data_IF_726966471008
#
_entry.id   IF_726966471008
#
_cell.length_a   1.000
_cell.length_b   1.000
_cell.length_c   1.000
_cell.angle_alpha   90.00
_cell.angle_beta   90.00
_cell.angle_gamma   90.00
#
_symmetry.space_group_name_H-M   'P 1'
#
loop_
_entity.id
_entity.type
_entity.pdbx_description
1 polymer ?
#
# COMPACT_ATOMS: atom_id res chain seq x y z
N UNK A 1 -2.03 5.34 -10.86
CA UNK A 1 -2.85 4.72 -9.58
C UNK A 1 -3.91 4.96 -8.79
N UNK A 2 -4.44 4.06 -8.29
CA UNK A 2 -5.65 4.11 -7.34
C UNK A 2 -5.44 4.96 -6.33
N UNK A 3 -5.92 6.17 -6.05
CA UNK A 3 -5.96 6.22 -4.51
C UNK A 3 -5.89 5.72 -3.30
N UNK A 4 -6.79 4.64 -3.34
CA UNK A 4 -6.39 3.59 -1.99
C UNK A 4 -5.17 3.09 -2.11
N UNK A 5 -4.64 2.90 -3.35
CA UNK A 5 -3.47 1.98 -3.41
C UNK A 5 -2.48 3.54 -2.75
N UNK A 6 -2.39 4.46 -3.10
CA UNK A 6 -1.35 5.59 -2.93
C UNK A 6 -1.73 6.01 -1.45
N UNK A 7 -2.90 5.61 -1.06
CA UNK A 7 -3.38 5.54 0.71
C UNK A 7 -2.34 4.78 1.68
N UNK A 8 -2.76 3.16 0.98
CA UNK A 8 -1.88 1.90 1.48
C UNK A 8 -0.24 2.46 1.36
N UNK A 9 0.28 3.01 0.26
CA UNK A 9 1.67 2.60 0.22
C UNK A 9 2.05 3.75 0.83
N UNK A 10 1.40 4.95 1.06
CA UNK A 10 1.80 5.77 2.42
C UNK A 10 2.03 5.48 3.50
N UNK A 11 0.64 5.19 3.86
CA UNK A 11 0.71 4.24 5.33
C UNK A 11 1.54 2.89 5.64
N UNK A 12 1.94 2.15 5.08
CA UNK A 12 3.30 1.35 4.86
C UNK A 12 4.73 1.82 4.88
N UNK A 13 4.61 2.53 4.27
CA UNK A 13 6.01 3.40 3.87
C UNK A 13 6.21 4.36 5.25
N UNK A 14 5.46 5.05 5.89
CA UNK A 14 5.59 5.85 7.08
C UNK A 14 5.48 4.80 8.32
N UNK A 15 4.83 4.18 8.46
CA UNK A 15 4.65 3.25 9.50
C UNK A 15 5.53 1.88 9.89
N UNK A 16 6.25 1.17 8.51
CA UNK A 16 6.93 -0.03 8.72
C UNK A 16 8.03 0.08 8.10
N UNK A 17 8.25 1.08 6.94
CA UNK A 17 9.23 1.39 6.31
C UNK A 17 9.29 0.71 5.36
N UNK A 18 8.33 -0.13 4.79
CA UNK A 18 7.97 -1.33 3.84
C UNK A 18 7.58 -0.06 2.44
N UNK A 19 7.82 -0.23 1.23
CA UNK A 19 7.47 0.52 0.01
C UNK A 19 7.03 -0.52 -1.16
N UNK A 20 5.78 -0.09 -1.04
CA UNK A 20 5.06 -0.88 -2.03
C UNK A 20 5.17 -0.17 -3.58
N UNK A 21 4.43 -1.31 -4.44
CA UNK A 21 4.57 -0.60 -6.18
C UNK A 21 3.00 -0.07 -6.19
N UNK A 22 2.90 1.14 -7.11
CA UNK A 22 1.82 2.02 -7.39
C UNK A 22 1.17 1.08 -8.69
N UNK A 23 0.96 0.10 -9.01
CA UNK A 23 0.26 -0.59 -9.74
C UNK A 23 -0.09 -2.11 -9.31
N UNK A 24 0.09 -2.41 -8.25
CA UNK A 24 -0.02 -4.52 -7.73
C UNK A 24 -0.21 -4.12 -6.79
N UNK A 25 1.26 -3.87 -5.86
CA UNK A 25 1.02 -4.45 -3.92
C UNK A 25 0.64 -3.31 -3.24
N UNK A 26 0.66 -2.25 -4.04
CA UNK A 26 -0.17 -1.17 -3.28
C UNK A 26 -1.80 -1.35 -2.87
N UNK A 27 -2.40 -2.26 -4.25
CA UNK A 27 -3.80 -2.47 -4.28
C UNK A 27 -3.79 -4.08 -3.18
N UNK A 28 -3.10 -4.74 -3.21
CA UNK A 28 -3.40 -5.47 -1.97
C UNK A 28 -3.58 -5.18 -0.96
N UNK A 29 -2.72 -4.61 -0.71
CA UNK A 29 -2.77 -3.78 0.72
C UNK A 29 -3.91 -2.55 0.99
N UNK A 30 -3.84 -2.37 0.12
CA UNK A 30 -5.43 -1.40 0.59
C UNK A 30 -6.71 -2.44 0.18
N UNK A 31 -6.71 -3.25 -0.32
CA UNK A 31 -7.93 -4.31 -0.32
C UNK A 31 -7.80 -4.69 1.56
N UNK A 32 -6.54 -5.37 2.15
CA UNK A 32 -6.25 -5.77 3.04
C UNK A 32 -6.97 -4.23 4.23
N UNK A 33 -6.04 -3.39 3.75
CA UNK A 33 -6.30 -2.35 4.95
C UNK A 33 -7.93 -2.02 4.89
N UNK A 34 -8.90 -1.93 3.68
CA UNK A 34 -10.08 -2.20 3.73
C UNK A 34 -10.80 -3.25 4.86
N UNK A 35 -10.56 -4.06 4.49
CA UNK A 35 -11.12 -5.43 5.03
C UNK A 35 -10.96 -5.50 6.46
N UNK A 36 -9.49 -5.24 7.04
CA UNK A 36 -9.78 -4.79 8.62
C UNK A 36 -10.43 -3.12 8.91
N UNK A 37 -10.56 -2.34 8.23
CA UNK A 37 -11.50 -0.97 8.92
C UNK A 37 -12.65 -1.29 8.65
N UNK A 38 -13.19 -2.27 7.86
CA UNK A 38 -14.76 -2.59 7.35
C UNK A 38 -14.87 -4.18 8.40
N UNK A 39 -13.56 -4.37 9.54
CA UNK A 39 -14.60 -5.37 10.14
C UNK A 39 -14.22 -6.95 9.60
N UNK A 40 -14.34 -7.21 8.26
CA UNK A 40 -14.44 -8.26 7.45
C UNK A 40 -13.10 -9.07 7.90
N UNK A 41 -11.92 -8.51 8.35
CA UNK A 41 -10.91 -9.52 8.99
C UNK A 41 -11.32 -8.72 10.55
N UNK A 42 -10.70 -9.77 11.59
CA UNK A 42 -10.45 -9.29 12.72
C UNK A 42 -9.24 -8.34 12.99
N UNK A 43 -9.24 -7.50 13.60
CA UNK A 43 -8.07 -7.41 14.34
C UNK A 43 -6.94 -7.56 15.12
N UNK A 44 -7.95 -8.57 15.77
CA UNK A 44 -6.99 -9.76 16.48
C UNK A 44 -6.73 -10.86 16.04
N UNK A 45 -7.26 -11.16 14.63
CA UNK A 45 -6.69 -12.17 13.86
C UNK A 45 -5.27 -12.24 13.32
N UNK A 46 -3.99 -12.66 13.50
CA UNK A 46 -2.84 -12.85 12.74
C UNK A 46 -3.26 -12.82 10.83
N UNK A 47 -2.67 -11.72 10.23
CA UNK A 47 -3.06 -12.36 9.03
C UNK A 47 -1.84 -11.96 8.60
N UNK A 48 -1.45 -12.88 7.39
CA UNK A 48 -0.08 -13.00 6.60
C UNK A 48 -0.27 -12.52 5.10
N UNK A 49 0.22 -11.02 4.80
CA UNK A 49 0.28 -10.24 3.57
C UNK A 49 2.04 -10.52 3.05
N UNK A 50 1.45 -11.03 1.81
CA UNK A 50 2.25 -11.97 0.75
C UNK A 50 3.03 -10.44 0.04
N UNK A 51 4.02 -9.39 0.12
CA UNK A 51 4.50 -8.74 -0.50
C UNK A 51 5.25 -9.45 -1.85
N UNK A 52 4.49 -9.45 -3.03
CA UNK A 52 5.46 -10.18 -4.19
C UNK A 52 6.20 -8.85 -4.75
N UNK A 53 6.86 -8.27 -4.02
CA UNK A 53 7.92 -7.16 -5.02
C UNK A 53 7.13 -5.96 -5.94
N UNK A 54 7.67 -5.58 -6.83
CA UNK A 54 7.59 -4.26 -7.54
C UNK A 54 8.08 -3.29 -7.05
N UNK A 55 9.12 -3.03 -6.40
CA UNK A 55 9.67 -1.78 -6.00
C UNK A 55 10.15 -0.83 -7.47
N UNK A 56 10.81 -1.62 -8.12
CA UNK A 56 11.10 -0.39 -9.26
C UNK A 56 10.49 0.37 -9.67
N UNK A 57 9.13 0.14 -9.89
CA UNK A 57 8.39 0.81 -10.82
C UNK A 57 8.15 2.20 -10.21
N UNK A 58 8.59 2.17 -8.66
CA UNK A 58 8.36 3.43 -8.10
C UNK A 58 8.87 4.39 -9.21
N UNK A 59 10.30 4.40 -9.59
CA UNK A 59 10.89 4.94 -10.54
C UNK A 59 10.95 5.60 -11.54
N UNK A 60 9.62 4.86 -12.19
CA UNK A 60 8.77 5.30 -13.17
C UNK A 60 7.62 6.31 -12.96
N UNK A 61 7.02 6.64 -11.66
CA UNK A 61 5.53 7.25 -11.13
C UNK A 61 6.33 7.91 -10.00
N UNK A 62 7.15 9.01 -10.30
CA UNK A 62 7.50 9.79 -9.11
C UNK A 62 6.40 11.27 -9.64
N UNK A 63 6.33 11.66 -10.33
CA UNK A 63 5.41 13.09 -10.43
C UNK A 63 3.83 12.58 -10.03
N UNK A 64 3.73 11.40 -9.49
CA UNK A 64 2.32 10.71 -9.10
C UNK A 64 2.50 10.78 -7.64
N UNK A 65 3.63 9.94 -7.36
CA UNK A 65 3.67 9.87 -5.79
C UNK A 65 4.25 11.22 -5.04
N UNK A 66 5.24 12.15 -5.54
CA UNK A 66 4.64 13.37 -5.39
C UNK A 66 3.90 14.46 -5.29
N UNK A 67 2.82 13.91 -6.00
CA UNK A 67 1.03 14.96 -6.22
C UNK A 67 0.98 14.19 -4.85
N UNK A 68 0.86 12.84 -4.53
CA UNK A 68 0.22 12.21 -2.93
C UNK A 68 0.66 12.85 -2.14
N UNK A 69 1.81 13.41 -2.03
CA UNK A 69 2.74 13.82 -0.41
C UNK A 69 2.94 12.73 0.18
N UNK A 70 3.96 11.24 -0.99
CA UNK A 70 4.62 10.25 -0.47
C UNK A 70 6.35 10.92 -0.60
N UNK A 71 5.86 11.67 -1.70
CA UNK A 71 7.90 12.47 -1.83
C UNK A 71 7.61 13.83 -1.51
#
# INVERSE_FOLDING_TARGET
PTAAGLEALQLLARTEGILLDPVYTSKGMAALVADVRSGKLDKEQPVLFLHTGGAPALFGYGAELQAGGLL
#
